data_IF_850139214695
#
_entry.id   IF_850139214695
#
_cell.length_a   1.000
_cell.length_b   1.000
_cell.length_c   1.000
_cell.angle_alpha   90.00
_cell.angle_beta   90.00
_cell.angle_gamma   90.00
#
_symmetry.space_group_name_H-M   'P 1'
#
loop_
_entity.id
_entity.type
_entity.pdbx_description
1 polymer ?
#
# COMPACT_ATOMS: atom_id res chain seq x y z
N UNK A 1 -0.11 18.32 22.79
CA UNK A 1 -0.15 17.28 22.29
C UNK A 1 -0.74 17.07 20.70
N UNK A 2 -2.02 17.16 20.84
CA UNK A 2 -2.83 17.10 19.84
C UNK A 2 -3.03 18.34 18.74
N UNK A 3 -1.94 19.03 18.60
CA UNK A 3 -1.67 20.28 17.74
C UNK A 3 -0.18 19.97 16.52
N UNK A 4 0.81 19.32 17.77
CA UNK A 4 2.25 18.94 17.31
C UNK A 4 1.56 17.60 16.15
N UNK A 5 0.92 16.74 16.75
CA UNK A 5 0.10 15.57 15.91
C UNK A 5 0.31 16.04 14.72
N UNK A 6 -1.48 16.72 14.54
CA UNK A 6 -2.01 17.01 13.26
C UNK A 6 -1.21 18.05 12.28
N UNK A 7 -0.17 18.59 12.89
CA UNK A 7 0.46 19.81 11.77
C UNK A 7 1.47 18.90 11.28
N UNK A 8 2.28 17.95 12.23
CA UNK A 8 3.11 17.26 11.93
C UNK A 8 2.68 15.70 10.42
N UNK A 9 1.18 15.28 10.60
CA UNK A 9 0.38 14.47 10.03
C UNK A 9 0.08 14.81 8.65
N UNK A 10 -0.50 16.51 8.81
CA UNK A 10 -0.25 17.18 7.72
C UNK A 10 0.72 17.21 6.82
N UNK A 11 1.53 18.16 7.08
CA UNK A 11 3.02 17.89 6.30
C UNK A 11 3.44 16.96 6.23
N UNK A 12 3.65 15.30 6.77
CA UNK A 12 4.52 14.41 6.00
C UNK A 12 3.30 14.08 4.91
N UNK A 13 1.88 13.97 5.19
CA UNK A 13 0.83 13.82 3.77
C UNK A 13 1.43 14.59 2.46
N UNK A 14 1.28 15.78 2.87
CA UNK A 14 1.84 17.40 1.97
C UNK A 14 3.14 17.17 1.08
N UNK A 15 4.13 16.27 1.91
CA UNK A 15 4.87 16.89 1.20
C UNK A 15 5.07 15.85 -0.17
N UNK A 16 6.14 16.72 -1.16
CA UNK A 16 6.44 16.00 -2.36
C UNK A 16 7.21 14.11 -2.04
N UNK A 17 8.09 14.24 -1.23
CA UNK A 17 8.42 13.03 -1.08
C UNK A 17 7.85 11.84 -0.73
N UNK A 18 6.59 12.34 0.35
CA UNK A 18 5.51 11.56 0.18
C UNK A 18 4.96 11.07 -0.63
N UNK A 19 4.61 11.63 -1.44
CA UNK A 19 3.43 12.03 -2.88
C UNK A 19 3.81 10.72 -3.77
N UNK A 20 5.41 11.23 -3.78
CA UNK A 20 5.96 10.47 -4.73
C UNK A 20 6.26 8.65 -4.54
N UNK A 21 5.93 8.63 -2.99
CA UNK A 21 5.91 7.23 -2.26
C UNK A 21 4.68 6.50 -2.13
N UNK A 22 3.76 7.13 -2.07
CA UNK A 22 2.39 6.88 -2.16
C UNK A 22 2.04 6.58 -3.92
N UNK A 23 2.15 7.26 -4.84
CA UNK A 23 2.23 6.89 -6.39
C UNK A 23 3.05 5.79 -6.86
N UNK A 24 4.23 5.73 -6.18
CA UNK A 24 5.00 3.89 -6.45
C UNK A 24 4.29 3.41 -5.35
N UNK A 25 3.89 3.18 -4.35
CA UNK A 25 2.88 2.56 -3.65
C UNK A 25 1.65 1.58 -4.56
N UNK A 26 0.55 2.56 -4.64
CA UNK A 26 0.13 2.87 -5.82
C UNK A 26 0.45 1.31 -6.88
N UNK A 27 1.18 2.06 -7.54
CA UNK A 27 1.94 1.55 -8.97
C UNK A 27 2.09 -0.02 -8.63
N UNK A 28 2.61 -0.26 -7.56
CA UNK A 28 2.98 -1.76 -7.40
C UNK A 28 1.94 -2.56 -6.64
N UNK A 29 1.20 -1.59 -6.37
CA UNK A 29 -0.44 -2.53 -5.28
C UNK A 29 -1.22 -2.91 -6.96
N UNK A 30 -1.12 -1.85 -7.78
CA UNK A 30 -1.93 -2.02 -9.12
C UNK A 30 -1.31 -3.17 -9.78
N UNK A 31 -0.13 -3.31 -10.23
CA UNK A 31 0.44 -4.17 -10.90
C UNK A 31 0.43 -5.45 -10.51
N UNK A 32 0.49 -5.75 -8.69
CA UNK A 32 0.41 -6.31 -7.89
C UNK A 32 -0.68 -7.58 -8.30
N UNK A 33 -1.99 -6.77 -8.25
CA UNK A 33 -3.57 -6.55 -8.30
C UNK A 33 -3.57 -7.41 -9.86
N UNK A 34 -3.04 -6.48 -10.76
CA UNK A 34 -3.37 -7.16 -12.17
C UNK A 34 -2.90 -8.45 -12.53
N UNK A 35 -1.24 -8.49 -12.13
CA UNK A 35 -1.00 -9.96 -12.55
C UNK A 35 -0.99 -11.25 -11.81
N UNK A 36 -1.45 -11.16 -10.52
CA UNK A 36 -1.88 -12.00 -9.65
C UNK A 36 -2.48 -13.52 -10.10
N UNK A 37 -3.08 -13.53 -11.05
CA UNK A 37 -3.55 -14.43 -11.80
C UNK A 37 -2.61 -15.24 -12.22
N UNK A 38 -1.51 -14.54 -13.08
CA UNK A 38 -0.34 -15.04 -13.34
C UNK A 38 0.72 -15.79 -12.86
N UNK A 39 0.66 -15.07 -12.28
CA UNK A 39 1.86 -15.13 -10.62
C UNK A 39 1.40 -17.04 -9.90
N UNK A 40 -0.40 -16.70 -9.75
CA UNK A 40 -0.57 -18.44 -9.53
C UNK A 40 -0.33 -19.08 -10.36
N UNK A 41 -0.55 -18.98 -11.54
CA UNK A 41 -0.18 -19.87 -12.37
C UNK A 41 0.99 -20.17 -12.50
N UNK A 42 1.75 -19.84 -13.04
CA UNK A 42 3.46 -19.95 -12.44
C UNK A 42 4.12 -20.47 -11.46
N UNK A 43 3.09 -20.12 -10.05
CA UNK A 43 3.70 -20.77 -9.45
C UNK A 43 3.11 -22.17 -8.46
N UNK A 44 2.30 -22.80 -9.72
CA UNK A 44 1.55 -23.98 -9.67
C UNK A 44 1.56 -23.90 -7.88
N UNK A 45 0.52 -22.86 -7.55
CA UNK A 45 -0.07 -23.15 -6.13
C UNK A 45 0.89 -23.17 -5.29
N UNK A 46 2.00 -23.06 -5.14
CA UNK A 46 2.93 -22.66 -4.17
C UNK A 46 2.91 -21.43 -3.38
N UNK A 47 1.53 -21.38 -2.02
CA UNK A 47 1.49 -20.51 -1.54
C UNK A 47 2.83 -19.63 -0.63
N UNK A 48 3.77 -20.45 -0.68
CA UNK A 48 4.48 -19.64 -0.29
C UNK A 48 5.36 -18.61 -0.70
N UNK A 49 5.42 -17.86 -2.30
CA UNK A 49 5.73 -17.21 -3.16
C UNK A 49 4.72 -15.92 -3.07
N UNK A 50 3.35 -16.17 -3.03
CA UNK A 50 2.54 -15.06 -2.48
C UNK A 50 2.95 -14.79 -1.28
N UNK A 51 2.87 -15.18 -0.32
CA UNK A 51 3.63 -14.90 0.64
C UNK A 51 4.41 -13.90 1.29
N UNK A 52 5.93 -14.30 0.31
CA UNK A 52 6.93 -13.91 0.36
C UNK A 52 6.89 -12.38 -0.37
N UNK A 53 5.72 -12.29 -1.51
CA UNK A 53 5.48 -10.90 -1.88
C UNK A 53 5.05 -10.13 -1.26
N UNK A 54 3.75 -10.63 -0.29
CA UNK A 54 3.36 -9.83 0.71
C UNK A 54 4.17 -9.30 1.82
N UNK A 55 4.72 -10.29 2.28
CA UNK A 55 5.99 -9.87 2.90
C UNK A 55 7.19 -8.80 2.86
N UNK A 56 6.95 -9.27 1.12
CA UNK A 56 8.27 -7.87 0.95
C UNK A 56 7.73 -6.50 0.78
N UNK A 57 6.29 -6.72 0.36
CA UNK A 57 5.82 -5.51 -0.21
C UNK A 57 5.14 -4.93 1.79
N UNK A 58 4.74 -5.77 3.01
CA UNK A 58 5.29 -4.57 3.79
C UNK A 58 6.30 -4.62 4.71
N UNK A 59 7.08 -5.09 4.07
CA UNK A 59 8.78 -4.56 4.64
C UNK A 59 9.26 -3.52 3.94
N UNK A 60 9.10 -3.27 2.85
CA UNK A 60 9.32 -2.00 1.99
C UNK A 60 8.35 -0.90 2.32
N UNK A 61 6.91 -0.99 2.96
CA UNK A 61 6.41 -0.01 3.57
C UNK A 61 7.05 0.57 4.78
N UNK A 62 7.43 -0.36 5.81
CA UNK A 62 8.07 -0.07 6.64
C UNK A 62 9.30 1.07 6.26
N UNK A 63 10.27 0.16 5.95
CA UNK A 63 11.36 1.02 5.44
C UNK A 63 10.92 1.88 4.72
N UNK A 64 10.38 2.49 3.51
CA UNK A 64 10.08 4.41 3.42
C UNK A 64 9.24 4.72 4.44
N UNK A 65 8.66 4.56 5.55
CA UNK A 65 8.25 5.02 6.62
C UNK A 65 9.24 5.35 7.52
N UNK A 66 9.85 4.77 7.95
CA UNK A 66 11.50 4.74 8.15
C UNK A 66 11.81 5.97 8.07
N UNK A 67 12.20 5.89 6.92
CA UNK A 67 13.22 6.73 5.45
C UNK A 67 12.62 8.35 5.78
N UNK A 68 10.86 8.54 5.71
CA UNK A 68 10.70 9.53 5.71
C UNK A 68 10.45 10.16 7.21
N UNK A 69 10.55 9.20 8.49
CA UNK A 69 10.79 9.74 9.78
C UNK A 69 12.30 10.33 9.91
N UNK A 70 13.18 9.63 9.55
CA UNK A 70 14.65 10.42 9.68
C UNK A 70 14.88 11.18 8.54
N UNK A 71 14.22 11.52 7.53
CA UNK A 71 14.22 12.84 6.80
C UNK A 71 13.65 14.15 7.48
N UNK A 72 12.35 13.68 8.07
CA UNK A 72 12.01 14.92 8.83
C UNK A 72 12.52 15.19 10.15
N UNK A 73 13.18 14.18 10.53
CA UNK A 73 13.67 14.73 12.05
C UNK A 73 15.35 14.95 11.59
N UNK A 74 15.83 14.66 10.82
CA UNK A 74 16.92 15.51 10.13
C UNK A 74 16.81 17.18 9.40
N UNK A 75 15.68 16.77 9.07
CA UNK A 75 15.48 18.78 8.49
C UNK A 75 15.14 19.37 10.17
N UNK A 76 14.33 18.77 11.45
CA UNK A 76 14.33 19.71 12.02
C UNK A 76 15.62 20.03 13.18
N UNK A 77 16.48 19.09 12.88
CA UNK A 77 17.85 18.97 13.33
C UNK A 77 18.27 20.59 12.91
N UNK A 78 18.92 20.65 11.19
CA UNK A 78 19.14 21.04 10.47
C UNK A 78 18.40 22.70 10.77
N UNK A 79 16.85 22.96 10.80
CA UNK A 79 16.44 24.16 10.98
C UNK A 79 16.54 24.66 12.49
N UNK A 80 16.76 23.77 13.39
CA UNK A 80 16.92 24.35 14.72
C UNK A 80 15.63 24.52 15.08
N UNK A 81 14.39 24.05 14.89
CA UNK A 81 13.17 23.89 14.74
C UNK A 81 12.86 23.75 16.34
N UNK A 82 12.89 22.85 17.11
CA UNK A 82 13.31 22.02 18.22
C UNK A 82 13.15 23.43 19.46
N UNK A 83 14.24 24.15 18.96
CA UNK A 83 14.37 25.22 20.11
C UNK A 83 13.30 26.00 19.94
N UNK A 84 12.62 26.16 19.41
CA UNK A 84 11.18 27.00 19.69
C UNK A 84 10.08 26.33 20.35
N UNK A 85 10.41 25.00 20.43
CA UNK A 85 9.09 24.37 20.69
C UNK A 85 9.28 23.49 22.07
N UNK A 86 10.35 23.75 21.83
CA UNK A 86 10.90 23.31 24.04
C UNK A 86 10.62 23.82 24.72
N UNK A 87 10.78 25.26 24.93
CA UNK A 87 10.18 25.73 26.12
C UNK A 87 8.71 25.71 26.56
N UNK A 88 7.86 25.33 25.39
CA UNK A 88 6.61 24.96 25.88
C UNK A 88 5.67 23.90 26.09
N UNK A 89 6.84 22.50 25.64
CA UNK A 89 6.70 21.39 25.67
C UNK A 89 7.57 20.28 26.14
N UNK A 90 7.25 19.22 26.87
CA UNK A 90 7.90 18.49 27.38
C UNK A 90 8.69 17.65 26.31
N UNK A 91 10.45 17.29 26.38
CA UNK A 91 10.95 16.71 24.78
C UNK A 91 10.10 15.60 24.66
N UNK A 92 9.95 14.51 25.81
CA UNK A 92 9.40 13.48 25.28
C UNK A 92 7.87 13.77 24.79
N UNK A 93 6.78 14.58 25.06
CA UNK A 93 5.63 14.59 24.62
C UNK A 93 5.84 15.05 22.58
N UNK A 94 7.06 16.15 22.52
CA UNK A 94 7.39 16.25 21.09
C UNK A 94 7.79 15.03 20.00
N UNK A 95 8.83 14.03 21.01
CA UNK A 95 9.25 13.04 19.96
C UNK A 95 8.00 11.93 19.77
N UNK A 96 7.25 11.44 21.15
CA UNK A 96 5.69 10.60 20.68
C UNK A 96 4.95 10.83 19.91
N UNK A 97 4.52 12.35 20.02
CA UNK A 97 3.60 13.07 18.80
C UNK A 97 4.15 12.71 17.29
N UNK A 98 5.47 13.01 17.14
CA UNK A 98 6.05 12.68 15.58
C UNK A 98 5.84 11.60 15.56
N UNK A 99 6.26 10.36 16.57
CA UNK A 99 6.15 9.10 16.51
C UNK A 99 4.68 8.91 16.04
N UNK A 100 3.62 8.83 16.60
CA UNK A 100 2.66 8.77 16.41
C UNK A 100 2.08 9.51 14.82
N UNK A 101 2.46 10.10 14.58
CA UNK A 101 1.84 11.16 13.30
C UNK A 101 2.60 9.92 11.84
N UNK A 102 3.95 9.45 12.10
CA UNK A 102 4.14 9.06 11.06
C UNK A 102 3.52 7.74 10.94
N UNK A 103 3.48 6.52 12.81
CA UNK A 103 2.82 5.31 12.46
C UNK A 103 1.44 5.66 11.96
N UNK A 104 0.86 6.52 12.17
CA UNK A 104 -0.48 6.57 11.14
C UNK A 104 -0.61 7.45 9.89
N UNK A 105 0.66 7.33 9.43
CA UNK A 105 1.20 7.77 8.00
C UNK A 105 0.85 6.57 7.68
N UNK A 106 1.93 5.34 8.02
CA UNK A 106 2.29 4.26 7.55
C UNK A 106 0.81 3.41 7.40
N UNK A 107 0.01 3.36 8.73
CA UNK A 107 -1.06 2.77 8.43
C UNK A 107 -2.25 3.41 7.04
N UNK A 108 -2.33 4.35 7.56
CA UNK A 108 -2.74 5.19 5.75
C UNK A 108 -2.47 4.45 4.73
N UNK A 109 -1.07 4.24 4.45
CA UNK A 109 -0.19 3.75 3.31
C UNK A 109 -1.52 2.50 3.03
N UNK A 110 -0.77 1.85 4.21
CA UNK A 110 -1.32 0.29 4.05
C UNK A 110 -2.95 0.43 3.80
N UNK A 111 -3.95 1.03 4.57
CA UNK A 111 -5.08 0.98 3.83
C UNK A 111 -5.25 1.24 2.60
N UNK A 112 -4.88 2.63 2.17
CA UNK A 112 -4.90 2.93 0.90
C UNK A 112 -4.74 1.61 -0.41
N UNK A 113 -3.23 1.39 -0.04
CA UNK A 113 -2.82 0.13 -1.00
C UNK A 113 -3.99 -0.73 -0.73
N UNK A 114 -4.50 -1.52 0.28
CA UNK A 114 -5.27 -2.52 0.20
C UNK A 114 -6.59 -2.09 -0.48
N UNK A 115 -7.17 -1.06 -0.69
CA UNK A 115 -8.07 -0.35 -0.92
C UNK A 115 -7.97 -0.85 -2.36
N UNK A 116 -6.99 -0.30 -3.13
CA UNK A 116 -6.43 -0.86 -4.61
C UNK A 116 -6.57 -1.77 -4.87
N UNK A 117 -6.10 -2.84 -4.12
CA UNK A 117 -6.16 -4.50 -4.46
C UNK A 117 -7.34 -4.63 -4.20
N UNK A 118 -8.43 -4.16 -3.09
CA UNK A 118 -9.73 -4.56 -3.59
C UNK A 118 -10.64 -4.48 -4.86
N UNK A 119 -10.02 -3.09 -4.89
CA UNK A 119 -10.51 -2.20 -6.43
C UNK A 119 -10.37 -3.47 -7.50
N UNK A 120 -8.60 -3.62 -7.56
CA UNK A 120 -8.20 -4.72 -8.96
C UNK A 120 -8.54 -5.89 -8.88
N UNK A 121 -8.93 -6.32 -7.94
CA UNK A 121 -9.33 -7.67 -7.78
C UNK A 121 -11.16 -7.76 -8.20
N UNK A 122 -12.28 -7.32 -7.73
CA UNK A 122 -13.49 -6.72 -8.17
C UNK A 122 -13.43 -6.11 -9.72
N UNK A 123 -12.51 -5.34 -10.42
CA UNK A 123 -12.56 -5.01 -11.31
C UNK A 123 -12.58 -6.62 -12.54
N UNK A 124 -11.31 -7.13 -11.85
CA UNK A 124 -10.89 -8.61 -12.78
C UNK A 124 -12.85 -9.79 -12.56
N UNK A 125 -13.17 -10.14 -11.37
CA UNK A 125 -14.56 -10.58 -11.39
C UNK A 125 -15.69 -10.01 -12.59
N UNK A 126 -15.84 -8.45 -12.15
CA UNK A 126 -16.84 -8.22 -13.23
C UNK A 126 -16.51 -8.09 -14.56
N UNK A 127 -15.14 -8.04 -14.93
CA UNK A 127 -14.79 -8.35 -16.30
C UNK A 127 -14.47 -9.31 -16.58
N UNK A 128 -14.51 -10.52 -16.17
CA UNK A 128 -14.78 -12.04 -16.33
C UNK A 128 -16.21 -12.27 -16.57
N UNK A 129 -17.09 -12.04 -15.61
CA UNK A 129 -18.36 -12.27 -15.23
C UNK A 129 -19.11 -11.45 -16.78
N UNK A 130 -18.71 -10.07 -17.04
CA UNK A 130 -19.12 -9.80 -18.65
C UNK A 130 -18.96 -10.64 -19.43
N UNK A 131 -17.84 -11.09 -19.99
CA UNK A 131 -17.43 -11.46 -21.18
C UNK A 131 -18.06 -12.99 -21.37
N UNK A 132 -18.27 -13.36 -19.76
CA UNK A 132 -19.10 -14.65 -19.82
C UNK A 132 -20.84 -15.09 -20.52
N UNK A 133 -21.45 -13.54 -20.33
CA UNK A 133 -22.99 -13.04 -20.36
C UNK A 133 -22.68 -12.89 -22.17
N UNK A 134 -21.28 -12.53 -22.75
CA UNK A 134 -21.29 -12.35 -24.13
C UNK A 134 -20.84 -13.35 -25.30
N UNK A 135 -20.58 -14.96 -24.49
CA UNK A 135 -20.72 -15.85 -25.12
C UNK A 135 -22.39 -16.36 -26.07
N UNK A 136 -22.19 -17.07 -26.95
CA UNK A 136 -23.86 -17.88 -27.33
C UNK A 136 -23.47 -19.01 -26.84
N UNK A 137 -24.28 -19.34 -26.44
CA UNK A 137 -25.02 -20.44 -25.55
C UNK A 137 -24.40 -21.57 -26.21
N UNK A 138 -24.29 -22.22 -27.94
CA UNK A 138 -23.81 -23.53 -28.29
C UNK A 138 -22.28 -23.63 -28.34
N UNK A 139 -21.17 -22.32 -27.60
CA UNK A 139 -19.86 -22.42 -27.67
C UNK A 139 -19.80 -22.73 -25.78
N UNK A 140 -21.22 -21.76 -25.27
CA UNK A 140 -20.58 -22.10 -23.61
C UNK A 140 -20.04 -23.84 -23.32
N UNK A 141 -20.61 -24.80 -23.57
CA UNK A 141 -20.41 -25.91 -22.75
C UNK A 141 -18.37 -26.29 -23.69
N UNK A 142 -17.90 -25.84 -24.74
CA UNK A 142 -17.25 -26.30 -24.89
C UNK A 142 -15.86 -25.27 -24.60
N UNK A 143 -16.35 -24.32 -23.97
CA UNK A 143 -15.45 -23.32 -23.15
C UNK A 143 -15.67 -24.04 -21.65
N UNK A 144 -16.65 -24.45 -21.11
CA UNK A 144 -16.46 -24.73 -19.53
C UNK A 144 -15.76 -26.39 -19.82
N UNK A 145 -16.13 -26.91 -20.40
CA UNK A 145 -15.27 -28.22 -20.95
C UNK A 145 -13.28 -28.34 -20.97
N UNK A 146 -13.32 -26.79 -21.77
CA UNK A 146 -11.69 -26.76 -21.77
C UNK A 146 -11.23 -25.84 -20.53
N UNK A 147 -12.23 -25.38 -19.55
CA UNK A 147 -11.81 -24.64 -18.39
C UNK A 147 -11.62 -25.77 -16.96
N UNK A 148 -12.73 -27.29 -17.58
CA UNK A 148 -12.62 -28.06 -16.60
C UNK A 148 -11.18 -28.36 -16.89
N UNK A 149 -10.49 -28.81 -18.26
CA UNK A 149 -9.64 -29.69 -18.65
C UNK A 149 -8.19 -28.79 -18.48
N UNK A 150 -7.90 -27.84 -17.86
CA UNK A 150 -7.27 -26.62 -17.75
C UNK A 150 -6.55 -26.40 -16.41
N UNK A 151 -7.89 -27.28 -15.36
CA UNK A 151 -7.87 -26.90 -13.63
C UNK A 151 -7.34 -28.34 -13.00
N UNK A 152 -6.93 -29.27 -14.25
CA UNK A 152 -6.50 -30.62 -13.71
C UNK A 152 -5.10 -31.00 -13.67
#
# INVERSE_FOLDING_TARGET
MKTIFIDELRRSLLTIKSMIIIVSFLGIAFLVGKYSEVIALVAEGKSAIVTGMFGGFTLLGALFSFMLYASNLTREIETESIRYITPYVSRRNIFLGKFFAMTVYFFTLIFFSLLVLFITALCQIVWKASILQSVPKRVGHLVQLLFCVYQK
#
